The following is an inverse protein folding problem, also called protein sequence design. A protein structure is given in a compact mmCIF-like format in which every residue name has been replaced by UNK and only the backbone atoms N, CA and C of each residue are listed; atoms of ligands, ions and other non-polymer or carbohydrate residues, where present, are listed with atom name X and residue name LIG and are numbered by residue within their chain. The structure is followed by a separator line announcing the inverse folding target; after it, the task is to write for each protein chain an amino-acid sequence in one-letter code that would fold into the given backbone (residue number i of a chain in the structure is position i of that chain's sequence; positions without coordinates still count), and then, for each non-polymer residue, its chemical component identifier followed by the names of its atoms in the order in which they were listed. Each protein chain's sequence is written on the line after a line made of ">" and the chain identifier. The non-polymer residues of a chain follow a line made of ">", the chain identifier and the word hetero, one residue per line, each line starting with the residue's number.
data_IF_180085119450
#
_entry.id   IF_180085119450
#
_cell.length_a   1.000
_cell.length_b   1.000
_cell.length_c   1.000
_cell.angle_alpha   90.00
_cell.angle_beta   90.00
_cell.angle_gamma   90.00
#
_symmetry.space_group_name_H-M   'P 1'
#
loop_
_entity.id
_entity.type
_entity.pdbx_description
1 polymer ?
#
# COMPACT_ATOMS: atom_id res chain seq x y z
N UNK A 1 0.08 2.27 -11.89
CA UNK A 1 -1.00 1.35 -12.91
C UNK A 1 -0.26 0.05 -12.86
N UNK A 2 0.24 -1.07 -13.12
CA UNK A 2 0.64 -2.36 -12.94
C UNK A 2 0.29 -2.88 -11.89
N UNK A 3 0.57 -1.80 -10.71
CA UNK A 3 0.85 -2.39 -9.21
C UNK A 3 -1.25 -2.88 -9.00
N UNK A 4 -1.37 -1.96 -8.99
CA UNK A 4 -3.02 -1.55 -8.62
C UNK A 4 -3.84 -2.98 -9.85
N UNK A 5 -3.21 -3.17 -11.23
CA UNK A 5 -4.05 -4.26 -11.87
C UNK A 5 -3.22 -5.32 -11.06
N UNK A 6 -2.09 -5.64 -10.53
CA UNK A 6 -1.98 -7.09 -9.97
C UNK A 6 -2.91 -7.56 -8.89
N UNK A 7 -2.34 -6.50 -8.01
CA UNK A 7 -3.50 -5.79 -6.32
C UNK A 7 -5.15 -6.25 -6.96
N UNK A 8 -5.40 -6.14 -8.16
CA UNK A 8 -6.89 -6.04 -8.15
C UNK A 8 -7.31 -7.99 -8.26
N UNK A 9 -6.50 -8.17 -9.41
CA UNK A 9 -6.18 -9.28 -9.38
C UNK A 9 -6.35 -10.79 -8.80
N UNK A 10 -5.06 -10.45 -7.41
CA UNK A 10 -4.93 -10.65 -6.45
C UNK A 10 -6.41 -11.02 -5.44
N UNK A 11 -7.08 -9.99 -5.36
CA UNK A 11 -8.48 -9.57 -4.70
C UNK A 11 -9.38 -10.61 -5.22
N UNK A 12 -9.54 -10.84 -6.88
CA UNK A 12 -10.70 -11.24 -7.18
C UNK A 12 -10.37 -12.99 -7.22
N UNK A 13 -9.26 -13.32 -7.26
CA UNK A 13 -8.44 -14.70 -6.83
C UNK A 13 -8.74 -15.16 -5.57
N UNK A 14 -9.23 -14.99 -4.64
CA UNK A 14 -9.28 -15.41 -3.10
C UNK A 14 -10.71 -16.43 -3.11
N UNK A 15 -9.59 -17.65 -2.25
CA UNK A 15 -10.73 -18.79 -1.86
C UNK A 15 -12.00 -18.00 -1.09
N UNK A 16 -13.29 -18.83 -1.44
CA UNK A 16 -14.45 -18.58 -1.32
C UNK A 16 -14.42 -18.31 0.97
N UNK A 17 -14.69 -17.37 1.20
CA UNK A 17 -14.68 -17.94 3.03
C UNK A 17 -15.90 -18.02 3.17
N UNK A 18 -16.12 -18.72 4.41
CA UNK A 18 -17.12 -19.59 4.24
C UNK A 18 -17.79 -18.75 5.87
N UNK A 19 -17.06 -17.62 6.60
CA UNK A 19 -17.94 -16.66 7.14
C UNK A 19 -18.58 -15.39 6.56
N UNK A 20 -18.31 -15.52 5.13
CA UNK A 20 -19.76 -14.87 4.21
C UNK A 20 -20.90 -15.57 4.33
N UNK A 21 -20.81 -16.77 4.25
CA UNK A 21 -22.29 -17.40 4.77
C UNK A 21 -22.94 -17.08 5.98
N UNK A 22 -22.34 -16.66 7.17
CA UNK A 22 -22.99 -16.14 8.06
C UNK A 22 -23.62 -14.74 8.18
N UNK A 23 -22.95 -14.35 7.15
CA UNK A 23 -23.99 -12.66 6.71
C UNK A 23 -24.87 -12.72 6.39
N UNK A 24 -25.91 -11.99 6.73
CA UNK A 24 -27.01 -11.54 5.72
C UNK A 24 -27.09 -10.77 4.44
N UNK A 25 -28.14 -11.71 3.71
CA UNK A 25 -27.59 -11.10 2.39
C UNK A 25 -27.77 -9.57 2.23
N UNK A 26 -27.25 -9.20 0.79
CA UNK A 26 -26.69 -7.84 0.57
C UNK A 26 -28.24 -7.41 0.14
N UNK A 27 -28.78 -6.55 0.14
CA UNK A 27 -29.88 -5.70 -0.11
C UNK A 27 -29.45 -5.56 -1.86
N UNK A 28 -30.63 -6.00 -2.75
CA UNK A 28 -30.61 -5.46 -4.01
C UNK A 28 -30.07 -4.01 -4.28
N UNK A 29 -30.92 -3.40 -3.22
CA UNK A 29 -30.31 -1.54 -3.52
C UNK A 29 -29.68 -0.89 -2.51
N UNK A 30 -28.70 -1.69 -1.89
CA UNK A 30 -27.29 -1.38 -1.19
C UNK A 30 -26.74 -0.49 -1.74
N UNK A 31 -25.70 0.41 -0.79
CA UNK A 31 -24.78 0.87 -1.44
C UNK A 31 -23.35 0.02 -1.34
N UNK A 32 -22.86 0.26 -2.72
CA UNK A 32 -22.11 -0.61 -3.04
C UNK A 32 -20.37 -0.13 -2.31
N UNK A 33 -20.53 1.10 -1.98
CA UNK A 33 -19.24 1.45 -1.03
C UNK A 33 -19.90 2.18 0.57
N UNK A 34 -19.80 1.13 1.56
CA UNK A 34 -20.18 1.05 3.09
C UNK A 34 -19.35 2.15 3.32
N UNK A 35 -19.96 2.95 4.96
CA UNK A 35 -19.20 3.75 5.54
C UNK A 35 -18.06 3.56 5.98
N UNK A 36 -18.28 1.79 6.13
CA UNK A 36 -16.41 1.65 6.83
C UNK A 36 -15.51 1.75 5.48
N UNK A 37 -15.80 1.18 4.07
CA UNK A 37 -15.20 1.61 3.01
C UNK A 37 -14.58 2.87 3.20
N UNK A 38 -15.77 3.57 2.80
CA UNK A 38 -15.85 5.16 3.18
C UNK A 38 -14.28 5.29 3.87
N UNK A 39 -14.67 5.25 4.79
CA UNK A 39 -13.30 5.47 6.14
C UNK A 39 -11.90 4.93 6.02
N UNK A 40 -11.97 3.93 5.38
CA UNK A 40 -10.28 3.08 5.19
C UNK A 40 -9.79 3.96 3.48
N UNK A 41 -10.79 4.12 2.90
CA UNK A 41 -9.94 4.79 1.33
C UNK A 41 -10.11 6.18 2.26
N UNK A 42 -10.49 7.34 2.82
CA UNK A 42 -10.43 8.23 2.97
C UNK A 42 -8.99 8.73 3.91
N UNK A 43 -8.89 7.21 4.86
CA UNK A 43 -7.92 7.71 5.71
C UNK A 43 -6.69 7.43 5.20
N UNK A 44 -6.39 5.98 4.36
CA UNK A 44 -5.64 5.58 3.54
C UNK A 44 -4.93 6.48 2.26
N UNK A 45 -5.76 7.52 2.34
CA UNK A 45 -5.50 8.41 0.74
C UNK A 45 -5.24 9.37 1.22
N UNK A 46 -5.69 10.52 2.54
CA UNK A 46 -5.12 11.33 3.33
C UNK A 46 -3.76 10.61 3.72
N UNK A 47 -3.36 9.71 4.60
CA UNK A 47 -2.32 9.52 4.94
C UNK A 47 -0.80 9.43 3.83
N UNK A 48 -1.34 8.69 2.73
CA UNK A 48 -0.43 8.71 1.85
C UNK A 48 -0.09 10.13 0.74
N UNK A 49 -1.09 10.62 0.97
CA UNK A 49 -1.15 12.08 0.74
C UNK A 49 -0.17 12.99 1.22
N UNK A 50 0.00 12.76 3.07
CA UNK A 50 0.45 13.39 3.68
C UNK A 50 2.09 13.22 4.10
N UNK A 51 1.97 11.82 3.50
CA UNK A 51 3.35 10.70 3.14
C UNK A 51 4.42 11.64 2.12
N UNK A 52 3.84 11.56 0.67
CA UNK A 52 4.28 12.06 -0.05
C UNK A 52 4.56 13.45 -0.49
N UNK A 53 3.81 14.40 0.59
CA UNK A 53 3.67 15.50 0.35
C UNK A 53 4.89 16.03 1.81
N UNK A 54 5.56 15.06 2.83
CA UNK A 54 6.00 15.22 3.89
C UNK A 54 7.56 15.13 3.12
N UNK A 55 7.42 14.08 2.30
CA UNK A 55 8.77 13.77 1.67
C UNK A 55 9.27 14.67 0.14
N UNK A 56 8.23 14.83 -0.39
CA UNK A 56 8.60 16.27 -1.40
C UNK A 56 9.24 17.04 -0.82
N UNK A 57 8.67 18.21 0.57
CA UNK A 57 9.02 19.22 1.47
C UNK A 57 10.42 19.23 2.01
N UNK A 58 10.78 17.35 2.76
CA UNK A 58 11.78 17.62 3.71
C UNK A 58 12.68 16.57 3.06
N UNK A 59 12.54 16.02 2.09
CA UNK A 59 13.28 14.61 1.72
C UNK A 59 14.21 15.14 1.20
N UNK A 60 14.57 16.28 0.84
CA UNK A 60 16.16 17.09 0.32
C UNK A 60 16.76 16.69 1.69
N UNK A 61 16.11 17.37 2.82
CA UNK A 61 16.85 17.58 4.01
C UNK A 61 17.06 16.35 4.68
N UNK A 62 16.07 15.43 4.92
CA UNK A 62 16.72 14.35 5.84
C UNK A 62 17.41 13.41 5.25
N UNK A 63 17.65 13.25 3.86
CA UNK A 63 18.51 12.19 2.87
C UNK A 63 19.78 13.22 2.81
N UNK A 64 19.92 14.85 3.34
CA UNK A 64 21.03 15.15 2.80
C UNK A 64 21.91 15.51 1.80
N UNK A 65 20.36 15.30 0.22
CA UNK A 65 20.99 15.32 -0.85
C UNK A 65 21.43 16.57 -1.09
N UNK A 66 22.76 17.19 -1.09
CA UNK A 66 23.61 18.32 -1.49
C UNK A 66 24.14 18.00 -3.11
N UNK A 67 23.70 17.74 -4.28
CA UNK A 67 23.89 17.46 -5.84
C UNK A 67 23.26 17.73 -6.88
N UNK A 68 23.65 18.21 -8.31
CA UNK A 68 22.65 18.06 -8.99
C UNK A 68 21.76 17.12 -9.77
N UNK A 69 21.95 16.06 -9.13
CA UNK A 69 21.00 14.64 -8.70
C UNK A 69 20.10 14.51 -7.93
N UNK A 70 19.77 15.86 -7.06
CA UNK A 70 19.27 15.28 -5.98
C UNK A 70 17.94 15.17 -6.34
N UNK A 71 17.30 16.17 -7.66
CA UNK A 71 16.10 15.75 -7.63
C UNK A 71 15.42 14.19 -8.23
N UNK A 72 16.38 13.83 -8.86
CA UNK A 72 16.15 12.41 -9.27
C UNK A 72 16.34 11.47 -8.27
N UNK A 73 16.76 11.35 -7.67
CA UNK A 73 17.07 10.50 -6.26
C UNK A 73 15.55 10.84 -5.42
N UNK A 74 15.49 11.68 -4.91
CA UNK A 74 14.10 11.80 -4.42
C UNK A 74 13.08 12.11 -5.06
N UNK A 75 12.98 11.89 -6.29
CA UNK A 75 11.23 11.19 -7.02
C UNK A 75 11.64 9.99 -6.88
N UNK A 76 12.97 9.53 -7.60
CA UNK A 76 12.80 7.81 -6.89
C UNK A 76 12.36 7.42 -5.65
N UNK A 77 12.91 8.36 -4.28
CA UNK A 77 12.45 7.66 -3.11
C UNK A 77 10.95 7.68 -2.99
N UNK A 78 10.79 8.87 -3.75
CA UNK A 78 9.13 8.90 -3.36
C UNK A 78 8.43 7.97 -3.62
N UNK A 79 8.84 7.52 -5.47
CA UNK A 79 8.24 6.27 -5.80
C UNK A 79 7.95 5.26 -5.37
N UNK A 80 9.34 4.82 -4.91
CA UNK A 80 9.65 3.76 -4.14
C UNK A 80 9.15 3.36 -2.73
N UNK A 81 8.83 4.47 -1.72
CA UNK A 81 8.05 5.14 -0.91
C UNK A 81 6.93 4.77 -1.26
N UNK A 82 6.33 5.26 -2.13
CA UNK A 82 4.38 4.82 -2.51
C UNK A 82 4.26 3.69 -3.39
N UNK A 83 5.36 3.28 -3.43
CA UNK A 83 4.80 1.51 -4.50
C UNK A 83 4.76 0.87 -2.67
N UNK A 84 5.60 1.01 -2.02
CA UNK A 84 5.18 0.16 -0.60
C UNK A 84 4.29 0.78 0.20
N UNK A 85 3.89 1.78 0.23
CA UNK A 85 2.64 2.39 0.65
C UNK A 85 1.36 1.37 0.38
N UNK A 86 1.32 0.98 -1.31
CA UNK A 86 0.36 0.62 -1.93
C UNK A 86 0.48 -0.86 -2.22
N UNK A 87 1.47 -1.56 -1.64
CA UNK A 87 1.67 -2.90 -1.31
C UNK A 87 0.85 -3.10 -0.07
N UNK A 88 1.04 -2.46 1.36
CA UNK A 88 0.28 -2.53 2.56
C UNK A 88 -0.71 -2.10 2.91
N UNK A 89 -1.37 -0.90 1.81
CA UNK A 89 -2.66 -0.97 1.49
C UNK A 89 -3.04 -1.82 0.77
N UNK A 90 -2.88 -2.72 -0.14
CA UNK A 90 -3.12 -3.92 -0.79
C UNK A 90 -3.52 -4.72 -0.09
N UNK A 91 -2.93 -5.18 1.08
CA UNK A 91 -3.01 -6.14 2.40
C UNK A 91 -3.96 -5.61 3.68
N UNK A 92 -3.79 -4.59 3.86
CA UNK A 92 -5.13 -3.53 4.85
C UNK A 92 -6.10 -3.76 4.06
N UNK A 93 -6.06 -3.57 2.71
CA UNK A 93 -7.91 -3.89 2.18
C UNK A 93 -8.41 -4.81 1.63
N UNK A 94 -7.55 -5.90 2.18
CA UNK A 94 -8.09 -7.78 1.98
C UNK A 94 -8.93 -7.75 2.99
N UNK A 95 -8.90 -7.21 4.30
CA UNK A 95 -9.51 -7.79 5.64
C UNK A 95 -10.23 -6.49 6.28
N UNK A 96 -11.54 -5.74 5.48
CA UNK A 96 -11.85 -4.61 6.05
C UNK A 96 -12.46 -3.96 6.94
N UNK A 97 -12.59 -5.35 7.75
CA UNK A 97 -13.62 -5.58 9.07
C UNK A 97 -12.67 -5.52 10.31
N UNK A 98 -11.66 -7.12 10.05
CA UNK A 98 -10.57 -8.01 11.03
C UNK A 98 -9.50 -7.03 11.02
N UNK A 99 -8.76 -6.75 11.97
CA UNK A 99 -7.25 -6.64 12.44
C UNK A 99 -6.72 -7.33 12.06
N UNK A 100 -6.98 -8.79 12.26
CA UNK A 100 -5.93 -9.72 11.85
C UNK A 100 -5.77 -9.83 10.61
N UNK A 101 -4.38 -8.84 9.93
CA UNK A 101 -4.78 -8.64 8.10
C UNK A 101 -3.12 -9.70 7.97
N UNK A 102 -2.42 -10.04 9.25
CA UNK A 102 -1.29 -10.52 8.88
C UNK A 102 -1.74 -12.12 8.80
N UNK A 103 -2.79 -12.39 9.85
CA UNK A 103 -3.33 -14.18 9.68
C UNK A 103 -3.94 -14.74 8.33
N UNK A 104 -4.94 -13.63 7.98
CA UNK A 104 -5.16 -13.91 6.72
C UNK A 104 -4.08 -13.69 5.16
N UNK A 105 -3.10 -13.15 5.51
CA UNK A 105 -1.92 -12.72 4.20
C UNK A 105 -1.17 -14.69 4.34
N UNK A 106 -1.02 -14.89 5.78
CA UNK A 106 -0.26 -16.58 4.91
C UNK A 106 -0.67 -17.31 4.81
N UNK A 107 -2.38 -17.35 4.86
CA UNK A 107 -3.11 -18.56 4.57
C UNK A 107 -3.63 -18.60 2.92
N UNK A 108 -3.02 -17.90 1.95
CA UNK A 108 -3.10 -17.62 0.53
C UNK A 108 -2.12 -17.22 0.31
N UNK A 109 -1.38 -18.45 -0.83
CA UNK A 109 -0.59 -18.65 -1.32
C UNK A 109 -0.40 -17.53 -2.53
N UNK A 110 -1.56 -17.54 -2.97
CA UNK A 110 -1.62 -16.56 -4.60
C UNK A 110 -1.11 -14.86 -3.77
N UNK A 111 -1.75 -14.39 -2.90
CA UNK A 111 -1.28 -13.13 -2.52
C UNK A 111 -0.40 -13.05 -1.85
N UNK A 112 0.73 -13.95 -1.19
CA UNK A 112 1.42 -14.08 -1.44
C UNK A 112 2.92 -13.84 -2.23
N UNK A 113 2.51 -14.93 -3.39
CA UNK A 113 2.99 -14.60 -4.98
C UNK A 113 2.97 -13.28 -5.24
N UNK A 114 1.78 -12.50 -5.39
CA UNK A 114 1.50 -11.46 -5.98
C UNK A 114 2.23 -10.40 -5.45
N UNK A 115 2.36 -10.27 -4.47
CA UNK A 115 3.58 -9.45 -3.77
C UNK A 115 4.39 -9.60 -3.15
N UNK A 116 4.82 -10.56 -3.87
CA UNK A 116 6.29 -11.13 -4.28
C UNK A 116 6.89 -10.72 -5.35
N UNK A 117 6.28 -10.66 -6.10
CA UNK A 117 6.50 -10.78 -7.54
C UNK A 117 6.43 -8.80 -7.84
N UNK A 118 5.19 -8.44 -7.03
CA UNK A 118 5.69 -7.04 -6.81
C UNK A 118 6.54 -6.11 -6.70
N UNK A 119 7.38 -6.84 -5.11
CA UNK A 119 8.53 -6.55 -4.61
C UNK A 119 9.73 -6.44 -5.71
N UNK A 120 9.78 -7.70 -6.22
CA UNK A 120 10.67 -8.35 -6.85
C UNK A 120 10.65 -7.23 -8.62
N UNK A 121 9.46 -6.94 -9.16
CA UNK A 121 9.53 -6.00 -10.01
C UNK A 121 10.00 -4.58 -9.73
N UNK A 122 9.63 -4.17 -8.23
CA UNK A 122 10.16 -2.79 -7.98
C UNK A 122 11.79 -2.95 -7.72
N UNK A 123 11.99 -3.94 -7.14
CA UNK A 123 13.68 -4.05 -7.44
C UNK A 123 14.24 -3.82 -8.59
N UNK A 124 14.14 -4.44 -9.60
CA UNK A 124 13.93 -4.37 -11.21
C UNK A 124 14.23 -3.53 -11.00
N UNK A 125 13.29 -2.31 -11.34
CA UNK A 125 12.48 -1.40 -11.77
C UNK A 125 13.49 -0.35 -11.67
N UNK A 126 13.59 -0.16 -9.64
CA UNK A 126 14.77 0.75 -9.66
C UNK A 126 16.53 0.33 -9.53
N UNK A 127 17.23 -0.78 -9.64
CA UNK A 127 18.39 -1.31 -10.20
C UNK A 127 18.73 -1.35 -11.38
N UNK A 128 17.87 -1.50 -12.17
CA UNK A 128 18.07 -1.65 -13.60
C UNK A 128 17.42 -0.78 -14.84
N UNK A 129 16.41 -0.01 -14.36
CA UNK A 129 15.25 0.36 -15.75
C UNK A 129 15.96 1.79 -14.98
N UNK A 130 16.77 2.16 -14.23
CA UNK A 130 17.07 3.41 -13.90
C UNK A 130 16.82 4.30 -15.48
N UNK A 131 17.59 4.47 -16.68
CA UNK A 131 17.67 5.53 -17.59
C UNK A 131 16.39 5.40 -18.33
N UNK A 132 15.30 4.56 -17.86
CA UNK A 132 14.19 4.36 -18.94
C UNK A 132 13.10 4.92 -18.17
N UNK A 133 13.28 5.25 -16.55
CA UNK A 133 12.44 5.48 -15.74
C UNK A 133 12.78 6.91 -14.79
N UNK A 134 14.21 7.70 -15.22
CA UNK A 134 14.44 8.17 -14.74
C UNK A 134 15.07 8.32 -12.99
N UNK A 135 15.23 6.86 -12.81
CA UNK A 135 15.56 6.32 -11.21
C UNK A 135 17.00 6.45 -10.94
N UNK A 136 17.48 6.54 -10.20
CA UNK A 136 18.68 6.63 -9.23
C UNK A 136 18.89 5.14 -8.58
N UNK A 137 20.39 4.20 -8.44
CA UNK A 137 20.11 3.14 -7.53
C UNK A 137 19.79 3.94 -5.97
N UNK A 138 18.64 3.06 -5.39
CA UNK A 138 18.70 3.66 -4.16
C UNK A 138 19.51 2.42 -2.97
N UNK A 139 20.33 3.25 -1.92
CA UNK A 139 21.25 2.65 -0.76
C UNK A 139 20.63 1.73 -0.43
N UNK A 140 20.95 0.67 0.30
CA UNK A 140 19.75 -0.14 1.17
C UNK A 140 19.43 0.61 2.58
N UNK A 141 19.85 1.82 2.89
CA UNK A 141 19.45 2.36 3.94
C UNK A 141 18.21 3.34 3.29
N UNK A 142 18.19 3.78 2.40
CA UNK A 142 16.84 4.36 1.54
C UNK A 142 15.79 3.37 1.16
N UNK A 143 15.99 2.36 0.75
CA UNK A 143 15.13 0.98 0.97
C UNK A 143 14.23 1.08 2.04
N UNK A 144 15.47 0.86 3.27
CA UNK A 144 14.86 0.04 4.60
C UNK A 144 13.65 1.48 4.90
N UNK A 145 14.29 2.67 4.73
CA UNK A 145 13.51 4.05 4.91
C UNK A 145 11.52 3.52 4.10
N UNK A 146 12.33 3.69 3.03
CA UNK A 146 10.88 3.80 2.13
C UNK A 146 9.77 2.29 2.40
N UNK A 147 10.62 0.94 3.24
CA UNK A 147 9.56 -0.09 3.31
C UNK A 147 9.49 0.01 4.94
N UNK A 148 10.03 1.00 5.63
CA UNK A 148 9.63 1.59 7.16
C UNK A 148 8.26 2.53 7.22
N UNK A 149 8.39 3.35 6.27
CA UNK A 149 7.27 4.13 5.67
C UNK A 149 5.89 3.34 5.39
N UNK A 150 5.74 2.44 4.78
CA UNK A 150 5.33 1.74 3.92
C UNK A 150 4.52 1.06 4.95
N UNK A 151 5.31 0.24 6.32
CA UNK A 151 5.22 -0.54 7.33
C UNK A 151 4.33 -0.01 8.33
N UNK A 152 4.42 1.72 8.45
CA UNK A 152 3.48 2.69 9.23
C UNK A 152 2.21 2.84 8.99
N UNK A 153 1.78 2.56 7.43
CA UNK A 153 0.58 2.77 6.67
C UNK A 153 -0.44 1.53 7.50
N UNK A 154 0.10 0.18 7.98
CA UNK A 154 -0.17 -0.79 8.41
C UNK A 154 -1.11 -0.25 10.15
N UNK A 155 -0.23 0.07 11.28
CA UNK A 155 -1.05 0.23 12.60
C UNK A 155 -1.97 1.33 12.13
N UNK A 156 -1.99 2.27 11.47
CA UNK A 156 -2.77 3.65 10.86
C UNK A 156 -3.96 3.09 10.29
N UNK A 157 -4.08 1.94 9.50
CA UNK A 157 -5.03 1.26 9.20
C UNK A 157 -5.51 1.03 10.37
N UNK A 158 -4.94 0.04 10.90
CA UNK A 158 -5.56 -0.77 12.05
C UNK A 158 -6.22 0.14 12.84
N UNK A 159 -5.44 1.57 13.40
CA UNK A 159 -6.23 2.57 14.37
C UNK A 159 -7.61 2.89 13.53
N UNK A 160 -7.69 3.23 12.46
CA UNK A 160 -9.06 3.84 11.78
C UNK A 160 -9.75 2.89 11.70
N UNK A 161 -9.81 1.27 11.37
CA UNK A 161 -10.32 0.04 11.71
C UNK A 161 -10.68 0.00 13.15
N UNK A 162 -10.51 1.03 14.46
CA UNK A 162 -10.74 0.46 15.32
C UNK A 162 -12.04 1.96 15.79
N UNK A 163 -11.60 3.10 15.06
CA UNK A 163 -13.08 4.25 14.92
C UNK A 163 -13.91 3.69 14.90
N UNK A 164 -14.89 3.06 15.59
CA UNK A 164 -16.72 2.83 15.58
C UNK A 164 -17.06 3.86 14.76
N UNK A 165 -17.36 3.40 13.51
CA UNK A 165 -18.17 4.69 12.66
C UNK A 165 -20.04 3.68 12.61
N UNK A 166 -20.81 4.46 12.98
CA UNK A 166 -22.13 3.46 13.20
C UNK A 166 -22.71 3.14 11.92
N UNK A 167 -22.65 2.15 11.71
CA UNK A 167 -23.36 1.49 10.93
C UNK A 167 -25.21 1.91 10.52
N UNK A 168 -25.02 2.00 9.07
CA UNK A 168 -26.33 2.92 8.64
C UNK A 168 -27.13 1.81 7.47
#
# INVERSE_FOLDING_TARGET
>A
MIMNALGALALVTEPPNDDLMKRSPVKRRGKLISNVMWRNILGQSFYQSMVIWYLQAKGKAIFCLDGPDSDLMLNTLIFNSFVFCQVFNEINSREMEKINVFKAMQENYFCVAVLSGTVLFQIIIVEFLGTFADTSPLTLAQWSLGIFIGFLSTPIAAGLKMINVGAT
#
